data_IF_287998077149
#
_entry.id   IF_287998077149
#
_cell.length_a   1.000
_cell.length_b   1.000
_cell.length_c   1.000
_cell.angle_alpha   90.00
_cell.angle_beta   90.00
_cell.angle_gamma   90.00
#
_symmetry.space_group_name_H-M   'P 1'
#
loop_
_entity.id
_entity.type
_entity.pdbx_description
1 polymer ?
#
# COMPACT_ATOMS: atom_id res chain seq x y z
N UNK A 1 -4.73 13.62 -59.27
CA UNK A 1 -4.42 13.59 -57.70
C UNK A 1 -4.90 13.89 -56.25
N UNK A 2 -4.29 12.31 -56.17
CA UNK A 2 -5.04 11.83 -54.80
C UNK A 2 -4.09 12.05 -53.41
N UNK A 3 -4.83 12.80 -52.86
CA UNK A 3 -4.29 13.46 -51.61
C UNK A 3 -4.45 12.05 -50.96
N UNK A 4 -2.86 11.78 -50.43
CA UNK A 4 -2.88 10.87 -49.07
C UNK A 4 -3.89 11.09 -47.98
N UNK A 5 -4.76 10.27 -47.35
CA UNK A 5 -4.66 10.38 -46.50
C UNK A 5 -4.02 10.22 -45.04
N UNK A 6 -3.53 11.23 -44.28
CA UNK A 6 -2.31 10.99 -43.35
C UNK A 6 -2.69 10.15 -42.90
N UNK A 7 -1.53 9.23 -42.27
CA UNK A 7 -1.20 7.86 -41.47
C UNK A 7 -2.30 8.34 -39.89
N UNK A 8 -2.96 8.09 -39.70
CA UNK A 8 -3.44 8.52 -38.28
C UNK A 8 -2.73 7.52 -37.50
N UNK A 9 -1.94 7.78 -36.62
CA UNK A 9 -1.24 7.32 -36.06
C UNK A 9 -2.03 6.78 -34.48
N UNK A 10 -2.48 5.46 -34.63
CA UNK A 10 -3.24 4.56 -33.86
C UNK A 10 -2.51 4.41 -32.47
N UNK A 11 -3.09 5.77 -31.61
CA UNK A 11 -2.51 5.75 -29.78
C UNK A 11 -2.85 4.31 -29.39
N UNK A 12 -1.95 3.39 -29.01
CA UNK A 12 -2.55 2.20 -28.30
C UNK A 12 -2.23 2.82 -26.29
N UNK A 13 -3.26 2.05 -25.37
CA UNK A 13 -3.05 2.63 -24.33
C UNK A 13 -2.99 0.66 -23.79
N UNK A 14 -2.09 0.74 -23.19
CA UNK A 14 -2.20 -0.51 -21.57
C UNK A 14 -3.20 -0.05 -20.51
N UNK A 15 -4.14 -0.27 -20.41
CA UNK A 15 -5.08 0.28 -19.21
C UNK A 15 -4.46 -1.14 -17.98
N UNK A 16 -4.24 -0.44 -16.65
CA UNK A 16 -3.90 -1.49 -15.87
C UNK A 16 -4.54 -0.88 -14.50
N UNK A 17 -5.19 -1.86 -13.49
CA UNK A 17 -5.94 -1.31 -12.62
C UNK A 17 -4.89 -1.51 -11.40
N UNK A 18 -4.66 -0.44 -10.64
CA UNK A 18 -3.67 -0.32 -9.78
C UNK A 18 -4.72 0.25 -8.24
N UNK A 19 -4.93 0.00 -7.09
CA UNK A 19 -5.68 0.29 -6.08
C UNK A 19 -7.16 0.87 -6.40
N UNK A 20 -7.90 0.19 -7.26
CA UNK A 20 -9.26 0.96 -7.91
C UNK A 20 -9.03 2.13 -8.49
N UNK A 21 -7.80 2.59 -9.09
CA UNK A 21 -7.53 3.20 -9.79
C UNK A 21 -7.30 2.38 -11.73
N UNK A 22 -8.07 3.25 -12.67
CA UNK A 22 -7.62 3.12 -13.77
C UNK A 22 -6.46 3.64 -14.58
N UNK A 23 -5.57 3.18 -14.80
CA UNK A 23 -4.29 3.91 -15.31
C UNK A 23 -4.03 3.47 -16.69
N UNK A 24 -3.73 4.42 -17.64
CA UNK A 24 -4.20 4.23 -19.33
C UNK A 24 -1.95 4.27 -19.45
N UNK A 25 -1.69 3.74 -19.69
CA UNK A 25 0.10 3.94 -20.31
C UNK A 25 -0.23 3.94 -21.91
N UNK A 26 0.45 5.05 -22.55
CA UNK A 26 0.50 5.34 -23.93
C UNK A 26 1.42 4.77 -24.62
N UNK A 27 1.38 3.56 -25.12
CA UNK A 27 2.60 2.92 -25.93
C UNK A 27 2.83 3.18 -26.93
N UNK A 28 3.82 2.89 -27.77
CA UNK A 28 4.13 3.01 -29.20
C UNK A 28 3.37 2.03 -30.38
N UNK A 29 3.56 0.62 -29.46
CA UNK A 29 2.94 -0.86 -29.89
C UNK A 29 2.74 -1.77 -28.54
N UNK A 30 1.89 -2.66 -28.87
CA UNK A 30 1.57 -4.00 -28.34
C UNK A 30 2.11 -5.04 -29.04
N UNK A 31 3.21 -5.93 -29.11
CA UNK A 31 3.52 -6.75 -29.91
C UNK A 31 2.80 -8.14 -29.48
N UNK A 32 2.40 -8.55 -28.44
CA UNK A 32 1.56 -9.55 -27.75
C UNK A 32 1.84 -9.94 -26.41
N UNK A 33 1.70 -11.05 -25.82
CA UNK A 33 1.54 -11.86 -24.58
C UNK A 33 2.66 -12.96 -24.82
N UNK A 34 3.76 -12.62 -23.92
CA UNK A 34 4.61 -13.83 -23.99
C UNK A 34 4.92 -14.12 -22.13
N UNK A 35 5.04 -15.60 -22.26
CA UNK A 35 5.13 -16.40 -20.93
C UNK A 35 6.72 -16.41 -20.50
N UNK A 36 7.15 -16.07 -19.28
CA UNK A 36 8.34 -16.20 -18.93
C UNK A 36 8.46 -16.70 -17.93
N UNK A 37 9.33 -18.07 -17.91
CA UNK A 37 9.56 -18.53 -16.51
C UNK A 37 10.29 -17.75 -15.73
N UNK A 38 9.93 -17.48 -14.02
CA UNK A 38 10.65 -16.74 -13.52
C UNK A 38 11.92 -17.46 -13.16
N UNK A 39 12.60 -18.54 -13.80
CA UNK A 39 14.08 -18.60 -13.80
C UNK A 39 15.22 -18.03 -14.75
N UNK A 40 14.26 -17.55 -16.01
CA UNK A 40 14.81 -16.75 -16.99
C UNK A 40 14.65 -15.45 -16.55
N UNK A 41 14.09 -14.51 -15.57
CA UNK A 41 14.42 -13.36 -15.37
C UNK A 41 15.81 -13.30 -14.27
N UNK A 42 15.90 -12.24 -15.01
CA UNK A 42 17.80 -11.93 -14.06
C UNK A 42 17.34 -10.29 -13.79
N UNK A 43 17.97 -10.17 -12.20
CA UNK A 43 18.34 -8.39 -12.16
C UNK A 43 18.87 -8.08 -13.05
N UNK A 44 18.11 -6.69 -13.03
CA UNK A 44 18.68 -6.02 -14.26
C UNK A 44 20.38 -5.16 -13.83
N UNK A 45 20.94 -5.04 -14.45
CA UNK A 45 22.18 -4.29 -13.78
C UNK A 45 22.04 -3.49 -13.25
N UNK A 46 22.67 -2.74 -12.27
CA UNK A 46 22.71 -1.62 -11.51
C UNK A 46 23.83 0.01 -11.82
N UNK A 47 23.08 0.53 -12.44
CA UNK A 47 23.87 1.42 -13.44
C UNK A 47 24.13 2.55 -12.31
N UNK A 48 24.93 3.39 -11.65
CA UNK A 48 25.20 4.37 -10.18
C UNK A 48 25.22 5.24 -11.40
N UNK A 49 23.97 6.30 -11.09
CA UNK A 49 23.82 7.57 -11.73
C UNK A 49 22.64 7.68 -12.20
N UNK A 50 21.79 6.94 -12.81
CA UNK A 50 20.75 7.17 -13.34
C UNK A 50 19.11 7.14 -12.83
N UNK A 51 18.89 8.44 -13.06
CA UNK A 51 16.96 8.25 -11.97
C UNK A 51 15.89 6.98 -13.02
N UNK A 52 16.23 6.14 -13.44
CA UNK A 52 15.50 5.21 -14.30
C UNK A 52 16.78 3.99 -13.83
N UNK A 53 17.19 3.93 -12.69
CA UNK A 53 17.67 3.04 -11.92
C UNK A 53 16.66 2.68 -10.35
N UNK A 54 15.50 1.69 -10.85
CA UNK A 54 14.88 1.23 -10.03
C UNK A 54 13.61 0.73 -10.89
N UNK A 55 12.69 1.31 -11.95
CA UNK A 55 11.49 0.93 -12.47
C UNK A 55 11.88 0.13 -13.25
N UNK A 56 12.74 -0.92 -13.66
CA UNK A 56 12.98 -1.80 -13.50
C UNK A 56 13.14 -2.87 -13.00
N UNK A 57 12.07 -3.92 -12.92
CA UNK A 57 12.46 -5.11 -11.89
C UNK A 57 13.27 -6.65 -12.23
N UNK A 58 13.40 -6.92 -13.56
CA UNK A 58 13.99 -7.49 -14.48
C UNK A 58 14.37 -7.56 -15.76
N UNK A 59 15.29 -8.61 -16.34
CA UNK A 59 15.03 -8.21 -17.72
C UNK A 59 15.26 -10.11 -18.21
N UNK A 60 14.67 -10.32 -18.80
CA UNK A 60 14.81 -11.37 -19.70
C UNK A 60 14.86 -11.79 -20.91
N UNK A 61 15.85 -12.59 -21.42
CA UNK A 61 16.16 -12.92 -23.03
C UNK A 61 15.23 -14.03 -23.44
N UNK A 62 14.66 -13.48 -24.20
CA UNK A 62 13.26 -14.33 -25.18
C UNK A 62 13.69 -14.10 -26.95
N UNK A 63 13.90 -15.03 -28.03
CA UNK A 63 14.15 -14.78 -29.11
C UNK A 63 15.54 -14.07 -29.27
N UNK A 64 16.44 -13.90 -28.39
CA UNK A 64 17.67 -13.51 -28.69
C UNK A 64 17.60 -12.09 -28.69
N UNK A 65 16.07 -11.36 -28.10
CA UNK A 65 16.15 -10.29 -27.43
C UNK A 65 16.17 -9.88 -26.18
N UNK A 66 15.97 -8.87 -25.86
CA UNK A 66 16.19 -8.71 -24.37
C UNK A 66 14.82 -8.16 -24.17
N UNK A 67 14.11 -8.28 -22.81
CA UNK A 67 12.83 -7.72 -22.67
C UNK A 67 13.12 -7.28 -21.07
N UNK A 68 12.84 -6.02 -20.90
CA UNK A 68 13.01 -5.26 -19.57
C UNK A 68 11.55 -5.45 -19.10
N UNK A 69 11.66 -6.11 -17.86
CA UNK A 69 9.89 -6.30 -17.07
C UNK A 69 10.33 -4.70 -16.63
N UNK A 70 8.65 -3.92 -16.44
CA UNK A 70 9.06 -2.63 -15.69
C UNK A 70 8.00 -3.20 -14.04
N UNK A 71 8.45 -1.93 -13.66
CA UNK A 71 7.35 -1.88 -12.69
C UNK A 71 6.53 -0.45 -12.60
N UNK A 72 5.62 -1.12 -12.93
CA UNK A 72 4.13 0.13 -13.14
C UNK A 72 3.13 0.49 -12.08
N UNK A 73 3.91 0.14 -10.68
CA UNK A 73 3.45 0.36 -9.80
C UNK A 73 4.56 1.69 -9.39
N UNK A 74 5.56 1.30 -9.38
CA UNK A 74 6.45 2.53 -9.18
C UNK A 74 6.82 3.54 -10.47
N UNK A 75 6.47 3.59 -12.13
CA UNK A 75 6.14 3.91 -12.49
C UNK A 75 4.90 5.34 -12.26
N UNK A 76 3.70 4.61 -11.94
CA UNK A 76 2.83 5.15 -11.45
C UNK A 76 3.36 6.48 -10.30
N UNK A 77 3.78 5.55 -8.93
CA UNK A 77 4.32 6.62 -8.14
C UNK A 77 5.10 7.63 -8.20
N UNK A 78 6.01 7.35 -9.32
CA UNK A 78 6.96 8.51 -8.90
C UNK A 78 6.64 9.34 -10.38
N UNK A 79 5.16 9.03 -11.32
CA UNK A 79 4.62 10.29 -11.89
C UNK A 79 3.58 11.32 -11.07
N UNK A 80 2.98 10.07 -9.93
CA UNK A 80 2.04 10.68 -8.95
C UNK A 80 2.57 11.04 -7.82
N UNK A 81 3.49 11.43 -7.45
CA UNK A 81 4.37 12.52 -6.21
C UNK A 81 3.55 13.74 -6.33
N UNK A 82 2.76 13.84 -7.30
CA UNK A 82 1.66 15.24 -7.35
C UNK A 82 0.33 14.48 -7.27
N UNK A 83 -0.20 13.24 -7.30
CA UNK A 83 -1.62 12.51 -7.18
C UNK A 83 -1.50 11.66 -6.14
N UNK A 84 -1.11 12.14 -4.57
CA UNK A 84 -0.93 11.28 -3.73
C UNK A 84 -2.45 11.15 -3.69
N UNK A 85 -2.43 9.86 -2.37
CA UNK A 85 -3.96 9.08 -1.99
C UNK A 85 -4.60 10.46 -1.25
N UNK A 86 -5.53 10.52 -1.91
CA UNK A 86 -6.68 11.23 -1.35
C UNK A 86 -6.59 11.50 -0.45
N UNK A 87 -5.96 13.13 0.28
CA UNK A 87 -5.76 13.66 1.35
C UNK A 87 -6.63 14.74 1.48
N UNK A 88 -7.81 14.66 0.99
CA UNK A 88 -9.29 15.39 1.18
C UNK A 88 -9.46 14.87 2.22
N UNK A 89 -9.55 15.61 3.30
CA UNK A 89 -10.26 15.37 4.85
C UNK A 89 -9.23 15.29 5.76
N UNK A 90 -7.41 15.50 5.17
CA UNK A 90 -6.75 15.68 6.04
C UNK A 90 -6.15 16.79 6.25
N UNK A 91 -6.53 18.08 5.26
CA UNK A 91 -6.18 19.43 4.85
C UNK A 91 -6.01 20.77 6.10
N UNK A 92 -7.01 19.80 7.41
CA UNK A 92 -6.99 20.29 8.13
C UNK A 92 -6.28 19.54 9.84
N UNK A 93 -6.13 18.53 9.18
CA UNK A 93 -5.54 17.28 10.61
C UNK A 93 -4.15 17.39 10.76
N UNK A 94 -4.15 17.80 12.29
CA UNK A 94 -2.84 17.98 12.95
C UNK A 94 -2.85 17.32 13.98
N UNK A 95 -1.80 16.25 14.40
CA UNK A 95 -1.42 15.68 15.43
C UNK A 95 -1.54 16.44 16.12
N UNK A 96 -1.61 16.40 17.52
CA UNK A 96 -1.36 16.97 18.49
C UNK A 96 -0.26 17.14 19.33
N UNK A 97 0.00 17.42 20.35
CA UNK A 97 1.66 17.24 20.90
C UNK A 97 1.44 15.69 21.81
N UNK A 98 0.06 15.45 21.86
CA UNK A 98 0.06 14.27 22.85
C UNK A 98 -0.45 13.06 21.32
N UNK A 99 -0.57 13.08 20.85
CA UNK A 99 -1.20 12.00 20.13
C UNK A 99 -0.01 11.84 18.63
N UNK A 100 0.93 12.95 18.69
CA UNK A 100 2.09 13.03 17.83
C UNK A 100 3.56 11.76 18.82
N UNK A 101 3.21 11.41 19.71
CA UNK A 101 3.74 10.73 20.49
C UNK A 101 3.71 9.07 20.77
N UNK A 102 1.93 9.18 19.85
CA UNK A 102 1.30 7.59 19.65
C UNK A 102 2.34 6.83 19.01
N UNK A 103 2.11 5.67 19.37
CA UNK A 103 3.32 4.24 18.78
C UNK A 103 1.66 3.57 17.48
N UNK A 104 2.34 3.94 16.19
CA UNK A 104 1.63 3.51 14.90
C UNK A 104 2.15 2.35 14.54
N UNK A 105 1.42 1.34 14.38
CA UNK A 105 1.72 0.05 13.56
C UNK A 105 1.32 0.15 12.29
N UNK A 106 1.87 0.39 10.79
CA UNK A 106 1.41 -0.50 9.86
C UNK A 106 1.95 -1.74 9.19
N UNK A 107 0.93 -2.51 8.32
CA UNK A 107 0.86 -3.54 7.99
C UNK A 107 1.22 -3.19 6.47
N UNK A 108 1.84 -3.77 5.70
CA UNK A 108 1.91 -3.73 3.91
C UNK A 108 2.97 -4.32 3.17
N UNK A 109 2.79 -4.97 2.47
CA UNK A 109 3.38 -5.44 1.69
C UNK A 109 3.80 -4.80 0.43
N UNK A 110 3.14 -4.08 0.34
CA UNK A 110 4.17 -2.85 -0.75
C UNK A 110 4.96 -2.08 -0.27
N UNK A 111 6.01 -1.72 -0.34
CA UNK A 111 6.86 -0.96 0.12
C UNK A 111 6.50 0.46 -0.33
N UNK A 112 6.14 0.58 -1.42
CA UNK A 112 5.85 1.97 -2.30
C UNK A 112 4.33 2.42 -1.13
N UNK A 113 3.85 1.47 -1.61
CA UNK A 113 2.21 1.90 -0.03
C UNK A 113 2.16 2.54 1.26
N UNK A 114 3.12 1.67 1.90
CA UNK A 114 3.66 1.87 3.27
C UNK A 114 4.24 3.23 3.21
N UNK A 115 5.65 3.44 2.51
CA UNK A 115 6.23 4.53 2.51
C UNK A 115 5.04 5.63 2.16
N UNK A 116 4.14 5.60 1.10
CA UNK A 116 2.71 6.66 1.28
C UNK A 116 2.19 6.98 2.69
N UNK A 117 1.90 5.73 3.13
CA UNK A 117 1.13 5.92 4.28
C UNK A 117 2.08 6.85 5.74
N UNK A 118 2.91 5.99 5.44
CA UNK A 118 4.33 6.79 6.97
C UNK A 118 4.23 7.91 6.21
N UNK A 119 4.77 8.77 4.99
CA UNK A 119 4.79 9.90 4.51
C UNK A 119 3.98 10.60 5.28
N UNK A 120 2.96 10.28 4.94
CA UNK A 120 0.95 10.65 5.31
C UNK A 120 0.98 11.05 6.74
N UNK A 121 1.34 9.92 7.36
CA UNK A 121 1.21 10.50 8.96
C UNK A 121 2.31 11.28 9.96
N UNK A 122 3.65 11.22 8.68
CA UNK A 122 4.85 11.92 9.70
C UNK A 122 4.46 13.19 8.83
N UNK A 123 3.71 13.91 7.67
CA UNK A 123 3.69 14.93 7.19
C UNK A 123 2.83 15.91 8.35
N UNK A 124 1.92 14.82 8.66
CA UNK A 124 0.33 15.09 10.10
C UNK A 124 1.01 15.69 11.76
N UNK A 125 2.61 14.82 11.52
CA UNK A 125 3.09 14.83 12.59
C UNK A 125 3.00 13.81 13.59
N UNK A 126 2.85 12.59 13.53
CA UNK A 126 3.08 11.28 14.27
C UNK A 126 4.66 11.21 13.94
N UNK A 127 5.45 10.67 14.89
CA UNK A 127 7.04 10.41 14.98
C UNK A 127 7.25 9.23 15.47
N UNK A 128 5.94 7.93 15.73
CA UNK A 128 6.26 6.69 16.11
C UNK A 128 5.75 6.06 15.54
N UNK A 129 6.28 5.81 14.21
CA UNK A 129 5.36 4.77 13.21
C UNK A 129 6.67 3.18 12.72
N UNK A 130 5.72 2.01 13.44
CA UNK A 130 6.61 1.13 12.68
C UNK A 130 6.26 0.20 12.02
N UNK A 131 6.75 0.03 10.58
CA UNK A 131 6.25 -0.69 9.89
C UNK A 131 6.82 -2.31 10.01
N UNK A 132 5.68 -3.08 9.55
CA UNK A 132 5.96 -4.52 8.74
C UNK A 132 5.35 -4.50 7.54
N UNK A 133 5.76 -5.78 6.83
CA UNK A 133 5.64 -6.37 5.17
C UNK A 133 4.41 -7.25 5.70
N UNK A 134 3.97 -7.74 6.54
CA UNK A 134 3.18 -9.07 6.58
C UNK A 134 2.76 -8.98 8.05
N UNK A 135 1.45 -9.96 8.35
CA UNK A 135 0.42 -10.11 9.48
C UNK A 135 1.69 -10.88 10.59
N UNK A 136 2.24 -11.56 10.02
CA UNK A 136 2.72 -12.44 10.58
C UNK A 136 4.03 -11.83 11.61
N UNK A 137 4.77 -11.23 11.06
CA UNK A 137 5.74 -10.10 11.89
C UNK A 137 5.24 -8.99 12.39
N UNK A 138 3.78 -8.54 12.31
CA UNK A 138 3.35 -7.41 13.07
C UNK A 138 2.60 -8.15 13.73
N UNK A 139 2.41 -9.51 13.92
CA UNK A 139 2.05 -10.04 15.27
C UNK A 139 2.98 -10.94 16.57
N UNK A 140 4.33 -10.93 15.53
CA UNK A 140 5.01 -11.51 16.46
C UNK A 140 5.86 -10.23 17.24
N UNK A 141 5.53 -9.11 17.11
CA UNK A 141 5.95 -7.48 17.71
C UNK A 141 4.62 -6.85 18.80
N UNK A 142 3.03 -7.60 17.79
CA UNK A 142 2.52 -7.00 18.70
C UNK A 142 1.86 -8.13 19.74
N UNK A 143 2.03 -9.33 19.73
CA UNK A 143 1.94 -10.37 20.72
C UNK A 143 2.95 -10.01 22.27
N UNK A 144 3.59 -9.37 21.87
CA UNK A 144 4.64 -9.34 22.91
C UNK A 144 4.44 -8.38 24.58
N UNK A 145 3.33 -7.28 24.13
CA UNK A 145 2.36 -6.99 25.00
C UNK A 145 1.34 -7.30 25.32
N UNK A 146 0.63 -9.05 24.54
CA UNK A 146 -0.13 -9.74 25.77
C UNK A 146 -0.46 -9.92 27.22
N UNK A 147 -0.73 -9.44 27.96
CA UNK A 147 -0.68 -9.34 29.71
C UNK A 147 0.18 -8.20 29.85
N UNK A 148 0.17 -7.68 29.25
CA UNK A 148 0.83 -6.22 29.77
C UNK A 148 -0.08 -5.76 31.11
N UNK A 149 0.55 -5.29 31.75
CA UNK A 149 0.37 -5.05 33.48
C UNK A 149 -0.01 -3.24 33.17
N UNK A 150 -0.96 -2.80 32.06
CA UNK A 150 -0.93 -1.48 32.21
C UNK A 150 -2.22 -1.07 30.84
N UNK A 151 -2.58 0.28 30.20
CA UNK A 151 -2.74 0.52 29.26
C UNK A 151 -2.14 -0.08 27.97
N UNK A 152 -2.45 -0.70 27.40
CA UNK A 152 -1.28 -1.45 25.87
C UNK A 152 -1.74 -0.25 24.86
N UNK A 153 -3.05 0.02 24.72
CA UNK A 153 -2.15 1.70 23.97
C UNK A 153 -1.28 2.35 24.02
N UNK A 154 -1.02 2.78 25.69
CA UNK A 154 0.95 3.28 25.70
C UNK A 154 1.80 2.67 24.29
N UNK A 155 1.80 0.87 24.63
CA UNK A 155 2.78 0.52 23.70
C UNK A 155 2.25 0.29 22.58
N UNK A 156 1.57 0.53 21.83
CA UNK A 156 0.52 0.19 20.49
C UNK A 156 -0.77 1.12 20.71
N UNK A 157 -0.72 2.60 20.28
CA UNK A 157 -2.31 2.99 19.92
C UNK A 157 -2.37 2.80 18.94
N UNK A 158 -2.83 2.15 17.57
CA UNK A 158 -3.50 1.69 16.90
C UNK A 158 -2.84 1.02 15.68
N UNK A 159 -3.10 -0.03 15.10
CA UNK A 159 -2.54 -0.87 13.79
C UNK A 159 -3.93 -0.35 12.62
N UNK A 160 -2.61 -0.15 11.62
CA UNK A 160 -3.31 -0.06 10.30
C UNK A 160 -2.49 -1.53 9.67
N UNK A 161 -3.91 -2.07 9.02
CA UNK A 161 -3.42 -3.04 7.97
C UNK A 161 -3.93 -3.41 6.74
N UNK A 162 -2.85 -3.07 5.56
CA UNK A 162 -3.71 -4.12 4.51
C UNK A 162 -4.42 -5.57 5.07
N UNK A 163 -5.64 -5.92 3.78
CA UNK A 163 -6.04 -7.47 4.41
C UNK A 163 -5.42 -8.24 3.04
N UNK A 164 -4.69 -7.87 2.55
CA UNK A 164 -3.96 -8.78 1.09
C UNK A 164 -2.66 -8.81 1.49
N UNK A 165 -2.18 -9.78 2.13
CA UNK A 165 -0.66 -9.76 2.48
C UNK A 165 0.01 -11.44 2.60
N UNK A 166 0.85 -11.51 2.23
CA UNK A 166 1.94 -12.94 2.21
C UNK A 166 1.55 -13.45 3.42
N UNK A 167 1.76 -14.54 3.99
CA UNK A 167 2.24 -15.42 5.27
C UNK A 167 0.73 -15.06 6.24
N UNK A 168 0.60 -13.92 6.77
CA UNK A 168 -0.74 -13.94 7.61
C UNK A 168 -1.59 -12.36 6.81
N UNK A 169 -2.83 -13.14 6.52
CA UNK A 169 -3.48 -11.73 6.61
C UNK A 169 -3.93 -11.20 7.16
N UNK A 170 -4.61 -9.93 6.74
CA UNK A 170 -4.86 -8.63 7.62
C UNK A 170 -6.24 -8.94 8.75
N UNK A 171 -7.23 -9.58 8.01
CA UNK A 171 -8.42 -10.35 8.99
C UNK A 171 -7.89 -11.21 10.04
N UNK A 172 -6.59 -12.38 9.53
CA UNK A 172 -6.17 -12.73 10.64
C UNK A 172 -5.75 -12.48 11.66
N UNK A 173 -4.58 -11.22 11.40
CA UNK A 173 -4.04 -10.33 12.04
C UNK A 173 -4.73 -9.73 13.38
N UNK A 174 -6.56 -9.18 12.86
CA UNK A 174 -7.21 -9.15 13.46
C UNK A 174 -8.25 -9.28 14.58
N UNK A 175 -8.42 -10.71 13.95
CA UNK A 175 -8.75 -11.53 14.93
C UNK A 175 -8.01 -12.12 16.24
N UNK A 176 -6.53 -12.20 15.77
CA UNK A 176 -5.46 -12.54 16.79
C UNK A 176 -5.85 -11.09 18.07
N UNK A 177 -5.56 -9.92 17.72
CA UNK A 177 -5.32 -8.65 18.32
C UNK A 177 -6.38 -8.64 19.25
N UNK A 178 -7.69 -9.19 18.55
CA UNK A 178 -9.27 -8.69 19.43
C UNK A 178 -9.69 -9.82 19.90
N UNK A 179 -8.84 -10.74 19.95
CA UNK A 179 -9.23 -12.54 20.77
C UNK A 179 -8.34 -12.25 21.99
N UNK A 180 -6.95 -11.70 21.90
CA UNK A 180 -6.40 -11.66 22.85
C UNK A 180 -7.30 -10.58 24.14
N UNK A 181 -7.40 -11.18 25.37
CA UNK A 181 -7.60 -10.05 26.65
C UNK A 181 -7.11 -8.60 26.66
N UNK A 182 -5.56 -8.42 26.45
CA UNK A 182 -5.54 -7.16 26.88
C UNK A 182 -5.06 -6.84 25.45
N UNK A 183 -4.53 -7.03 24.43
CA UNK A 183 -4.56 -6.33 22.96
C UNK A 183 -5.87 -5.87 22.28
N UNK A 184 -6.86 -6.56 22.63
CA UNK A 184 -8.21 -6.20 22.24
C UNK A 184 -8.84 -4.50 22.07
N UNK A 185 -7.91 -4.12 22.96
CA UNK A 185 -8.27 -2.69 23.34
C UNK A 185 -7.50 -1.85 22.12
N UNK A 186 -6.19 -2.29 21.20
CA UNK A 186 -6.12 -2.04 20.14
C UNK A 186 -6.63 -1.62 19.22
N UNK A 187 -6.73 -0.29 18.89
CA UNK A 187 -7.79 -0.26 17.67
C UNK A 187 -6.90 -0.62 16.54
N UNK A 188 -7.94 -1.20 15.49
CA UNK A 188 -7.11 -1.72 14.40
C UNK A 188 -8.24 -1.37 13.18
N UNK A 189 -8.03 -0.73 12.13
CA UNK A 189 -8.18 -0.39 10.70
C UNK A 189 -7.67 -0.82 9.53
N UNK A 190 -8.77 -1.32 9.14
CA UNK A 190 -8.44 -2.29 7.27
C UNK A 190 -8.07 -1.47 6.54
N UNK A 191 -6.98 -1.46 5.76
CA UNK A 191 -6.97 -0.40 4.74
C UNK A 191 -6.73 -1.28 3.60
N UNK A 192 -7.59 -1.39 2.76
CA UNK A 192 -7.52 -2.22 0.88
C UNK A 192 -7.88 -2.03 0.07
N UNK A 193 -7.18 -2.07 -0.99
CA UNK A 193 -7.68 -1.49 -2.40
C UNK A 193 -9.03 -2.08 -2.75
N UNK A 194 -9.68 -3.38 -2.37
CA UNK A 194 -10.75 -3.59 -2.51
C UNK A 194 -11.58 -4.18 -1.32
N UNK A 195 -13.14 -3.35 -1.14
CA UNK A 195 -13.60 -3.37 -0.04
C UNK A 195 -15.08 -3.75 -0.67
N UNK A 196 -15.14 -5.05 -1.05
CA UNK A 196 -16.44 -5.32 -1.17
C UNK A 196 -17.46 -5.74 0.06
N UNK A 197 -18.91 -5.80 -0.05
CA UNK A 197 -19.61 -6.34 0.98
C UNK A 197 -19.48 -7.63 1.90
N UNK A 198 -19.20 -8.42 0.97
CA UNK A 198 -18.33 -9.55 1.86
C UNK A 198 -17.14 -9.68 2.43
N UNK A 199 -16.30 -8.96 1.95
CA UNK A 199 -14.88 -8.38 2.72
C UNK A 199 -15.02 -7.37 3.85
N UNK A 200 -16.26 -6.57 3.87
CA UNK A 200 -16.17 -5.57 4.98
C UNK A 200 -17.17 -6.45 5.92
N UNK A 201 -18.28 -7.15 5.54
CA UNK A 201 -18.81 -8.05 6.94
C UNK A 201 -17.64 -9.54 7.55
N UNK A 202 -16.61 -9.40 6.59
CA UNK A 202 -15.55 -10.34 7.29
C UNK A 202 -14.57 -9.37 8.35
N UNK A 203 -14.35 -8.05 7.92
CA UNK A 203 -13.86 -7.51 8.71
C UNK A 203 -14.21 -6.84 10.23
N UNK A 204 -15.63 -6.73 10.10
CA UNK A 204 -16.61 -6.41 11.14
C UNK A 204 -16.31 -7.98 12.06
N UNK A 205 -17.22 -9.05 11.27
CA UNK A 205 -17.11 -10.20 12.00
C UNK A 205 -15.50 -10.89 12.70
N UNK A 206 -14.73 -10.56 12.36
CA UNK A 206 -13.06 -10.72 13.09
C UNK A 206 -12.40 -9.33 14.31
N UNK A 207 -13.68 -8.13 14.23
CA UNK A 207 -13.72 -7.07 15.58
C UNK A 207 -12.84 -5.53 14.74
N UNK A 208 -12.64 -5.65 13.31
CA UNK A 208 -11.83 -4.49 13.03
C UNK A 208 -12.86 -3.27 13.07
N UNK A 209 -12.02 -2.28 14.05
CA UNK A 209 -12.70 -1.44 14.67
C UNK A 209 -13.02 0.10 13.61
N UNK A 210 -12.68 -0.07 12.35
CA UNK A 210 -12.96 0.82 11.56
C UNK A 210 -12.01 0.33 9.46
N UNK A 211 -12.81 0.16 8.33
CA UNK A 211 -12.51 0.10 7.47
C UNK A 211 -12.51 1.04 6.52
N UNK A 212 -11.41 1.20 5.81
CA UNK A 212 -11.34 2.45 4.59
C UNK A 212 -10.88 1.43 3.63
N UNK A 213 -10.91 2.10 2.30
CA UNK A 213 -10.52 1.94 1.17
C UNK A 213 -8.90 2.49 0.65
N UNK A 214 -8.37 1.91 0.43
CA UNK A 214 -6.99 3.00 -0.12
C UNK A 214 -6.81 4.10 -0.66
N UNK A 215 -7.57 4.55 -1.54
CA UNK A 215 -8.18 5.56 -1.62
C UNK A 215 -8.10 7.19 -0.89
N UNK A 216 -8.76 6.37 0.26
CA UNK A 216 -9.60 7.29 1.53
C UNK A 216 -8.84 7.59 2.52
N UNK A 217 -7.39 7.58 2.36
CA UNK A 217 -5.92 7.99 3.33
C UNK A 217 -6.58 8.87 4.26
N UNK A 218 -7.20 10.12 3.79
CA UNK A 218 -7.50 11.26 4.26
C UNK A 218 -8.24 10.84 5.33
N UNK A 219 -9.75 10.19 5.11
CA UNK A 219 -10.46 9.88 6.07
C UNK A 219 -10.24 8.63 7.18
N UNK A 220 -9.17 7.68 6.35
CA UNK A 220 -8.57 7.25 7.60
C UNK A 220 -7.99 7.92 8.96
N UNK A 221 -7.15 8.39 8.17
CA UNK A 221 -6.44 10.19 9.15
C UNK A 221 -7.07 10.53 10.14
N UNK A 222 -8.17 11.16 9.49
CA UNK A 222 -9.08 11.81 10.76
C UNK A 222 -9.48 11.24 11.86
N UNK A 223 -10.29 9.83 11.08
CA UNK A 223 -10.73 9.36 12.22
C UNK A 223 -9.77 8.68 13.19
N UNK A 224 -8.63 8.06 12.93
CA UNK A 224 -7.36 7.80 13.57
C UNK A 224 -7.24 8.81 14.58
N UNK A 225 -7.30 10.63 14.21
CA UNK A 225 -7.01 11.36 15.30
C UNK A 225 -8.10 11.33 16.31
N UNK A 226 -9.23 11.33 15.36
CA UNK A 226 -10.30 11.14 16.88
C UNK A 226 -10.22 10.47 17.41
N UNK A 227 -10.02 9.15 17.01
CA UNK A 227 -9.82 7.82 18.35
C UNK A 227 -8.87 7.62 19.22
N UNK A 228 -7.27 8.65 19.18
CA UNK A 228 -6.34 8.64 19.55
C UNK A 228 -6.25 10.33 20.99
N UNK A 229 -6.94 11.18 20.62
CA UNK A 229 -8.10 12.04 21.16
C UNK A 229 -8.62 11.77 22.39
#
# INVERSE_FOLDING_TARGET
GSRGLGDVYKRQFIICEFNGMDVGFHVTAVQGIQRIGWTAIEKPPQVSGDSTTGIATGIAKVDGKILVILDFEKIVSDINKAAGLDLKGAENAKATAVTAEKHIVIVEDSQFLNKMIVNSLSDIGFKEIRSFPNGKEAWDYISQFSGYNGDVTNCVAAVITDIEMPQMDGHHLTKLIKSDPTLKKIPVFLFSSLINEQMYQKGLSVGADEQFSKPQIGMLIERLIQILS
#
